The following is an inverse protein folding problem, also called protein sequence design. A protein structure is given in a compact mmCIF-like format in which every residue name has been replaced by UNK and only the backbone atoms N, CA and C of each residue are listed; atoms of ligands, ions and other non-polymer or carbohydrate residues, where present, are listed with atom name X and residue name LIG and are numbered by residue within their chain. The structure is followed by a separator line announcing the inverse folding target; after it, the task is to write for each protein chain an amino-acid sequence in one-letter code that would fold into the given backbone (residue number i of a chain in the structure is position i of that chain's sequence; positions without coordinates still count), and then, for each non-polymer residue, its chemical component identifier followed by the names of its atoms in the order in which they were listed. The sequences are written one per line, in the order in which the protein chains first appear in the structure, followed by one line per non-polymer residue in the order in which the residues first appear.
data_IF_415120514100
#
_entry.id   IF_415120514100
#
_cell.length_a   1.000
_cell.length_b   1.000
_cell.length_c   1.000
_cell.angle_alpha   90.00
_cell.angle_beta   90.00
_cell.angle_gamma   90.00
#
_symmetry.space_group_name_H-M   'P 1'
#
loop_
_entity.id
_entity.type
_entity.pdbx_description
1 polymer ?
#
# COMPACT_ATOMS: atom_id res chain seq x y z
N UNK A 1 -27.18 28.94 -1.53
CA UNK A 1 -25.91 28.85 -1.68
C UNK A 1 -24.65 27.92 -0.59
N UNK A 2 -24.34 26.83 -0.99
CA UNK A 2 -23.94 26.29 0.58
C UNK A 2 -22.32 26.32 0.58
N UNK A 3 -21.78 26.74 1.37
CA UNK A 3 -20.85 26.56 1.84
C UNK A 3 -20.50 25.67 2.94
N UNK A 4 -19.45 24.75 2.17
CA UNK A 4 -18.53 23.61 2.95
C UNK A 4 -17.36 23.58 3.81
N UNK A 5 -17.62 23.18 5.07
CA UNK A 5 -15.99 22.97 5.84
C UNK A 5 -15.22 21.92 6.06
N UNK A 6 -14.57 21.67 5.48
CA UNK A 6 -13.85 20.44 5.24
C UNK A 6 -12.58 19.74 5.66
N UNK A 7 -12.25 19.01 5.99
CA UNK A 7 -10.73 19.05 6.01
C UNK A 7 -9.97 17.73 5.33
N UNK A 8 -9.42 17.61 4.50
CA UNK A 8 -8.40 16.59 3.93
C UNK A 8 -7.88 15.68 4.50
N UNK A 9 -8.52 14.54 4.44
CA UNK A 9 -8.39 12.96 4.94
C UNK A 9 -7.30 12.44 4.52
N UNK A 10 -7.76 12.35 2.87
CA UNK A 10 -6.63 11.82 1.73
C UNK A 10 -6.13 12.95 0.83
N UNK A 11 -4.93 13.06 0.53
CA UNK A 11 -4.38 14.44 -0.62
C UNK A 11 -4.80 14.06 -1.79
N UNK A 12 -5.05 14.84 -2.46
CA UNK A 12 -5.68 14.64 -4.04
C UNK A 12 -4.70 14.05 -4.87
N UNK A 13 -4.98 13.07 -5.34
CA UNK A 13 -4.49 12.36 -6.61
C UNK A 13 -5.30 12.65 -8.02
N UNK A 14 -3.94 12.89 -9.28
CA UNK A 14 -4.60 12.68 -10.34
C UNK A 14 -4.99 11.18 -10.39
N UNK A 15 -6.00 10.91 -10.93
CA UNK A 15 -6.49 9.69 -11.95
C UNK A 15 -6.70 10.40 -13.44
N UNK A 16 -6.60 9.06 -14.45
CA UNK A 16 -7.08 9.40 -15.75
C UNK A 16 -7.95 7.76 -15.83
N UNK A 17 -8.57 8.58 -16.74
CA UNK A 17 -9.75 7.49 -17.70
C UNK A 17 -9.45 7.40 -18.71
N UNK A 18 -9.82 6.54 -19.80
CA UNK A 18 -9.42 6.91 -21.35
C UNK A 18 -9.63 8.23 -21.91
N UNK A 19 -10.81 9.02 -21.79
CA UNK A 19 -11.02 10.37 -21.95
C UNK A 19 -11.14 11.50 -20.99
N UNK A 20 -10.55 11.35 -19.81
CA UNK A 20 -10.32 12.31 -19.39
C UNK A 20 -9.59 12.09 -18.15
N UNK A 21 -8.51 13.42 -17.91
CA UNK A 21 -8.01 13.56 -16.11
C UNK A 21 -8.95 14.09 -15.17
N UNK A 22 -8.92 13.66 -13.69
CA UNK A 22 -9.57 14.51 -13.01
C UNK A 22 -8.50 14.17 -11.11
N UNK A 23 -8.56 15.05 -10.37
CA UNK A 23 -8.44 14.44 -9.49
C UNK A 23 -9.70 14.19 -8.39
N UNK A 24 -8.93 13.27 -7.32
CA UNK A 24 -9.89 12.41 -6.45
C UNK A 24 -8.79 12.28 -5.14
N UNK A 25 -9.71 12.62 -4.13
CA UNK A 25 -9.14 13.05 -2.66
C UNK A 25 -10.44 12.82 -1.67
N UNK A 26 -10.12 12.56 -0.61
CA UNK A 26 -11.10 12.00 0.05
C UNK A 26 -10.79 12.82 1.50
N UNK A 27 -12.14 13.67 1.85
CA UNK A 27 -12.41 14.35 3.23
C UNK A 27 -13.47 14.40 3.95
N UNK A 28 -13.40 14.87 4.93
CA UNK A 28 -14.22 15.17 6.37
C UNK A 28 -15.20 16.45 6.01
N UNK A 29 -16.31 16.32 6.29
CA UNK A 29 -17.26 17.18 6.38
C UNK A 29 -17.86 17.53 8.27
N UNK A 30 -17.86 18.93 8.56
CA UNK A 30 -18.00 19.13 9.93
C UNK A 30 -19.52 18.49 9.82
N UNK A 31 -19.38 17.75 11.20
CA UNK A 31 -20.66 17.30 11.64
C UNK A 31 -21.32 15.78 10.96
N UNK A 32 -20.14 15.45 9.60
CA UNK A 32 -20.97 14.29 8.69
C UNK A 32 -20.30 13.12 9.93
N UNK A 33 -20.62 12.18 9.66
CA UNK A 33 -20.63 10.28 10.38
C UNK A 33 -19.85 9.57 9.43
N UNK A 34 -19.00 10.03 8.26
CA UNK A 34 -18.49 9.70 7.47
C UNK A 34 -17.77 10.86 6.74
N UNK A 35 -16.71 10.29 6.27
CA UNK A 35 -15.53 10.47 5.14
C UNK A 35 -16.39 10.26 3.84
N UNK A 36 -16.07 11.17 3.00
CA UNK A 36 -16.48 11.80 1.54
C UNK A 36 -15.57 11.48 0.75
N UNK A 37 -16.04 11.34 -0.55
CA UNK A 37 -15.05 11.19 -1.55
C UNK A 37 -15.19 12.89 -2.61
N UNK A 38 -13.90 13.41 -2.91
CA UNK A 38 -14.01 14.64 -3.42
C UNK A 38 -13.67 14.56 -4.87
N UNK A 39 -13.96 15.27 -6.20
CA UNK A 39 -13.82 14.98 -7.98
C UNK A 39 -13.60 16.32 -8.06
N UNK A 40 -12.44 16.71 -8.66
CA UNK A 40 -12.26 17.87 -9.51
C UNK A 40 -11.80 17.22 -11.03
N UNK A 41 -12.30 17.77 -12.13
CA UNK A 41 -11.87 17.73 -13.53
C UNK A 41 -11.02 18.21 -12.95
N UNK A 42 -9.69 17.78 -14.39
CA UNK A 42 -8.41 18.62 -14.41
C UNK A 42 -8.20 20.04 -15.10
N UNK A 43 -9.23 19.68 -16.47
CA UNK A 43 -9.79 20.93 -16.68
C UNK A 43 -10.14 22.22 -16.48
N UNK A 44 -10.49 22.09 -14.80
CA UNK A 44 -10.77 23.43 -14.23
C UNK A 44 -9.44 23.31 -12.90
N UNK A 45 -8.42 24.41 -14.02
CA UNK A 45 -7.30 24.21 -13.87
C UNK A 45 -6.56 24.97 -12.31
N UNK A 46 -7.37 25.79 -12.40
CA UNK A 46 -7.30 26.59 -11.09
C UNK A 46 -7.91 26.11 -9.76
N UNK A 47 -9.09 25.65 -9.64
CA UNK A 47 -9.64 25.13 -8.72
C UNK A 47 -9.02 23.58 -8.27
N UNK A 48 -8.35 22.97 -9.19
CA UNK A 48 -7.40 21.52 -9.58
C UNK A 48 -6.00 22.29 -8.70
N UNK A 49 -5.51 23.10 -9.22
CA UNK A 49 -4.29 23.35 -8.84
C UNK A 49 -4.39 23.80 -6.95
N UNK A 50 -5.29 24.58 -6.53
CA UNK A 50 -6.03 24.47 -5.28
C UNK A 50 -5.89 23.53 -4.67
N UNK A 51 -6.47 22.36 -5.05
CA UNK A 51 -6.75 21.31 -4.39
C UNK A 51 -5.32 20.36 -4.39
N UNK A 52 -4.82 20.24 -5.11
CA UNK A 52 -3.16 19.36 -5.44
C UNK A 52 -2.34 19.68 -4.47
N UNK A 53 -2.19 21.31 -3.83
CA UNK A 53 -1.20 21.90 -2.66
C UNK A 53 -1.88 21.74 -1.17
N UNK A 54 -3.39 20.88 -1.05
CA UNK A 54 -3.70 20.94 -0.04
C UNK A 54 -3.45 19.38 0.87
N UNK A 55 -2.54 18.92 1.99
CA UNK A 55 -2.69 18.13 3.16
C UNK A 55 -3.52 17.61 3.35
N UNK A 56 -3.23 16.01 4.06
CA UNK A 56 -3.80 15.69 4.35
C UNK A 56 -3.81 16.68 6.61
N UNK A 57 -5.02 16.69 6.82
CA UNK A 57 -5.45 17.53 7.37
C UNK A 57 -5.42 18.59 7.65
N UNK A 58 -5.66 19.13 6.70
CA UNK A 58 -5.46 20.67 5.90
C UNK A 58 -7.29 20.90 6.03
N UNK A 59 -7.31 21.85 6.57
CA UNK A 59 -8.60 22.56 6.57
C UNK A 59 -9.16 23.75 5.85
N UNK A 60 -10.34 23.35 4.90
CA UNK A 60 -10.81 24.47 3.55
C UNK A 60 -12.22 24.44 3.59
N UNK A 61 -12.33 25.59 2.65
CA UNK A 61 -14.00 25.55 2.80
C UNK A 61 -13.82 25.44 0.75
N UNK A 62 -15.19 25.21 0.36
CA UNK A 62 -15.82 25.10 -0.86
C UNK A 62 -17.39 25.12 -0.80
N UNK A 63 -16.81 26.29 -1.61
CA UNK A 63 -18.76 27.04 -2.31
C UNK A 63 -19.28 26.10 -3.53
N UNK A 64 -20.41 25.88 -3.65
CA UNK A 64 -21.09 25.21 -4.58
C UNK A 64 -20.70 24.46 -5.71
N UNK A 65 -20.70 23.45 -4.40
CA UNK A 65 -20.41 21.50 -4.93
C UNK A 65 -21.40 21.21 -5.48
N UNK A 66 -21.31 20.03 -6.08
CA UNK A 66 -22.67 19.40 -6.20
C UNK A 66 -22.49 18.02 -5.55
N UNK A 67 -23.30 17.86 -4.87
CA UNK A 67 -23.55 16.26 -4.48
C UNK A 67 -23.78 15.15 -5.33
N UNK A 68 -23.81 14.07 -5.23
CA UNK A 68 -24.28 13.12 -5.53
C UNK A 68 -25.32 12.76 -5.12
N UNK A 69 -26.46 12.04 -5.63
CA UNK A 69 -28.01 11.76 -5.29
C UNK A 69 -27.77 10.61 -4.76
N UNK A 70 -26.29 9.78 -5.30
CA UNK A 70 -26.75 8.00 -4.87
C UNK A 70 -26.56 7.47 -2.98
N UNK A 71 -26.42 6.50 -2.39
CA UNK A 71 -26.46 5.45 -1.76
C UNK A 71 -24.92 6.26 -0.52
N UNK A 72 -23.74 6.59 -1.75
CA UNK A 72 -22.56 7.48 -1.57
C UNK A 72 -22.72 8.32 -1.79
N UNK A 73 -22.60 9.24 -0.53
CA UNK A 73 -22.35 10.82 -1.05
C UNK A 73 -21.11 10.95 -1.44
N UNK A 74 -21.01 11.90 -2.77
CA UNK A 74 -19.84 12.45 -3.17
C UNK A 74 -19.74 13.64 -3.80
N UNK A 75 -18.77 14.61 -3.56
CA UNK A 75 -18.54 16.12 -3.85
C UNK A 75 -17.80 15.85 -4.99
N UNK A 76 -18.45 16.99 -5.98
CA UNK A 76 -17.90 17.20 -7.68
C UNK A 76 -17.37 18.61 -7.42
N UNK A 77 -16.71 18.88 -7.51
CA UNK A 77 -16.29 20.45 -7.47
C UNK A 77 -16.21 20.49 -9.56
N UNK A 78 -17.36 21.71 -9.71
CA UNK A 78 -17.64 22.33 -10.71
C UNK A 78 -16.94 24.02 -11.34
N UNK A 79 -17.32 24.08 -12.37
CA UNK A 79 -16.64 25.37 -12.66
C UNK A 79 -17.38 26.74 -12.30
N UNK A 80 -18.28 26.24 -11.47
CA UNK A 80 -19.26 27.55 -10.33
C UNK A 80 -18.74 27.59 -8.78
N UNK A 81 -17.82 26.05 -8.69
CA UNK A 81 -17.14 25.98 -6.77
C UNK A 81 -15.92 27.02 -7.49
N UNK A 82 -15.71 27.69 -6.07
CA UNK A 82 -14.90 28.28 -5.46
C UNK A 82 -14.63 27.42 -4.36
N UNK A 83 -13.01 26.76 -4.26
CA UNK A 83 -12.24 26.47 -3.21
C UNK A 83 -11.44 27.97 -2.37
N UNK A 84 -11.54 27.57 -1.32
CA UNK A 84 -10.61 28.97 -0.26
C UNK A 84 -9.49 27.81 0.39
N UNK A 85 -8.45 27.87 -0.36
CA UNK A 85 -7.13 27.28 0.59
C UNK A 85 -7.09 27.14 2.60
N UNK A 86 -7.57 28.53 2.58
CA UNK A 86 -7.57 28.12 4.67
C UNK A 86 -9.27 28.15 4.82
N UNK A 87 -9.44 27.19 5.65
CA UNK A 87 -10.31 27.49 6.44
C UNK A 87 -9.91 27.52 8.29
N UNK A 88 -11.06 27.90 8.63
CA UNK A 88 -10.68 27.51 10.17
C UNK A 88 -10.72 26.37 10.50
N UNK A 89 -10.17 25.69 11.61
CA UNK A 89 -10.37 24.36 12.14
C UNK A 89 -12.42 24.27 12.96
N UNK A 90 -12.22 22.99 12.51
CA UNK A 90 -13.81 22.53 13.48
C UNK A 90 -13.37 21.27 13.58
N UNK A 91 -14.29 20.58 15.41
CA UNK A 91 -14.10 19.64 15.76
C UNK A 91 -14.36 18.39 14.67
N UNK A 92 -13.87 17.52 14.52
CA UNK A 92 -13.32 16.34 13.76
C UNK A 92 -13.95 15.21 14.88
N UNK A 93 -14.97 14.38 13.95
CA UNK A 93 -14.99 12.67 15.10
C UNK A 93 -13.94 12.04 14.61
N UNK A 94 -12.43 11.85 15.88
CA UNK A 94 -11.20 10.99 15.42
C UNK A 94 -12.01 9.63 15.14
N UNK A 95 -13.03 9.09 15.75
CA UNK A 95 -13.40 7.39 14.98
C UNK A 95 -13.15 7.63 14.16
N UNK A 96 -13.93 8.50 13.02
CA UNK A 96 -14.58 8.47 11.81
C UNK A 96 -13.62 8.46 10.77
N UNK A 97 -12.89 9.45 11.08
CA UNK A 97 -11.50 9.92 10.20
C UNK A 97 -10.66 8.12 10.54
N UNK A 98 -10.07 7.62 11.56
CA UNK A 98 -9.26 6.75 11.79
C UNK A 98 -9.72 5.43 11.21
N UNK A 99 -11.62 5.01 11.39
CA UNK A 99 -11.84 4.15 10.72
C UNK A 99 -11.50 4.17 9.31
N UNK A 100 -12.03 5.36 8.77
CA UNK A 100 -11.89 5.42 7.17
C UNK A 100 -10.23 5.26 6.91
N UNK A 101 -9.00 5.65 7.78
CA UNK A 101 -7.54 5.82 7.28
C UNK A 101 -7.01 4.47 7.55
N UNK A 102 -7.22 4.54 8.89
CA UNK A 102 -7.06 2.20 9.37
C UNK A 102 -8.15 1.66 9.98
N UNK A 103 -8.96 1.18 8.82
CA UNK A 103 -10.08 0.33 9.63
C UNK A 103 -9.44 -1.00 10.10
N UNK A 104 -10.19 -1.81 10.69
CA UNK A 104 -10.01 -3.23 11.14
C UNK A 104 -9.66 -3.89 10.01
N UNK A 105 -8.62 -4.93 10.55
CA UNK A 105 -8.53 -6.12 9.81
C UNK A 105 -9.47 -7.17 9.92
N UNK A 106 -10.09 -7.21 8.38
CA UNK A 106 -10.89 -8.21 8.53
C UNK A 106 -10.01 -9.54 7.14
N UNK A 107 -11.05 -10.49 7.38
CA UNK A 107 -10.22 -11.62 6.18
C UNK A 107 -10.57 -11.66 5.16
N UNK A 108 -9.82 -12.15 3.97
CA UNK A 108 -9.91 -12.07 2.42
C UNK A 108 -11.16 -12.51 2.15
N UNK A 109 -11.84 -13.40 2.89
CA UNK A 109 -13.17 -14.35 2.80
C UNK A 109 -14.76 -12.77 2.60
N UNK A 110 -14.43 -12.10 3.90
CA UNK A 110 -15.18 -10.78 4.10
C UNK A 110 -14.82 -9.68 3.35
N UNK A 111 -13.95 -9.95 2.84
CA UNK A 111 -13.76 -8.68 2.00
C UNK A 111 -14.21 -8.84 0.40
N UNK A 112 -14.06 -9.82 0.21
CA UNK A 112 -14.40 -10.39 -1.03
C UNK A 112 -16.52 -10.21 -1.05
N UNK A 113 -17.05 -10.17 0.34
CA UNK A 113 -18.38 -9.79 0.47
C UNK A 113 -18.51 -8.77 0.50
N UNK A 114 -17.60 -7.62 0.89
CA UNK A 114 -17.69 -6.33 1.85
C UNK A 114 -18.54 -5.78 0.22
N UNK A 115 -19.63 -4.39 0.12
CA UNK A 115 -19.69 -3.35 -0.36
C UNK A 115 -18.57 -3.12 -1.19
N UNK A 116 -18.47 -2.11 -2.22
CA UNK A 116 -18.15 -1.85 -3.53
C UNK A 116 -17.34 -0.24 -2.58
N UNK A 117 -16.52 0.11 -2.77
CA UNK A 117 -15.65 1.20 -2.11
C UNK A 117 -15.63 0.99 -0.47
N UNK A 118 -15.69 0.15 -0.01
CA UNK A 118 -15.61 -0.01 1.69
C UNK A 118 -14.29 -0.02 1.74
N UNK A 119 -13.61 0.73 2.78
CA UNK A 119 -12.30 0.49 3.54
C UNK A 119 -11.90 -0.88 3.84
N UNK A 120 -10.85 -1.51 3.80
CA UNK A 120 -10.63 -2.23 4.66
C UNK A 120 -8.77 -2.69 4.71
N UNK A 121 -8.62 -3.42 6.12
CA UNK A 121 -7.48 -3.97 5.99
C UNK A 121 -7.05 -5.00 6.02
N UNK A 122 -6.01 -5.98 5.56
CA UNK A 122 -6.26 -7.08 5.09
C UNK A 122 -5.09 -8.33 5.29
N UNK A 123 -4.43 -9.05 5.93
CA UNK A 123 -3.34 -9.77 6.01
C UNK A 123 -3.69 -11.23 5.14
N UNK A 124 -2.37 -11.49 4.60
CA UNK A 124 -2.19 -12.70 3.83
C UNK A 124 -0.67 -13.06 3.26
N UNK A 125 -0.15 -13.68 2.62
CA UNK A 125 1.02 -13.97 1.91
C UNK A 125 0.49 -13.85 0.21
N UNK A 126 1.91 -12.93 -0.04
CA UNK A 126 1.72 -12.83 -1.25
C UNK A 126 2.03 -14.11 -2.81
N UNK A 127 1.24 -14.76 -3.07
CA UNK A 127 1.43 -16.06 -3.31
C UNK A 127 2.21 -15.50 -5.14
N UNK A 128 1.64 -14.37 -5.93
CA UNK A 128 1.78 -13.74 -7.23
C UNK A 128 2.04 -12.10 -7.22
N UNK A 129 3.32 -12.31 -7.54
CA UNK A 129 3.64 -10.54 -7.89
C UNK A 129 3.52 -10.12 -9.14
N UNK A 130 3.18 -9.21 -9.87
CA UNK A 130 3.70 -9.04 -11.09
C UNK A 130 4.91 -7.74 -11.25
N UNK A 131 5.49 -7.43 -12.49
CA UNK A 131 6.25 -6.57 -12.76
C UNK A 131 5.95 -5.36 -12.49
N UNK A 132 6.51 -4.14 -11.92
CA UNK A 132 5.76 -2.70 -11.64
C UNK A 132 6.18 -2.35 -13.01
N UNK A 133 4.30 -2.18 -13.78
CA UNK A 133 3.97 -1.40 -15.08
C UNK A 133 4.16 0.09 -14.91
N UNK A 134 4.44 0.79 -16.01
CA UNK A 134 4.51 2.57 -16.17
C UNK A 134 5.19 3.23 -15.64
N UNK A 135 5.93 3.88 -16.56
CA UNK A 135 7.42 5.59 -16.28
C UNK A 135 6.73 6.00 -15.36
N UNK A 136 5.45 6.81 -15.59
CA UNK A 136 5.07 7.96 -14.84
C UNK A 136 3.70 7.71 -13.92
N UNK A 137 3.24 6.31 -13.91
CA UNK A 137 2.46 5.52 -12.95
C UNK A 137 2.61 3.93 -12.93
N UNK A 138 3.67 3.73 -12.16
CA UNK A 138 3.25 2.72 -11.17
C UNK A 138 2.32 2.11 -10.86
N UNK A 139 2.37 0.54 -11.34
CA UNK A 139 0.82 -0.23 -11.02
C UNK A 139 1.71 -1.75 -10.88
N UNK A 140 1.34 -2.19 -10.03
CA UNK A 140 1.63 -3.55 -9.80
C UNK A 140 0.37 -4.39 -9.42
N UNK A 141 0.34 -5.75 -9.66
CA UNK A 141 -0.81 -6.61 -8.96
C UNK A 141 0.22 -7.50 -8.35
N UNK A 142 -0.95 -7.81 -7.54
CA UNK A 142 -0.44 -8.90 -6.30
C UNK A 142 -1.73 -9.85 -6.33
N UNK A 143 -1.67 -11.26 -5.88
CA UNK A 143 -2.05 -12.08 -5.60
C UNK A 143 -1.89 -12.43 -4.07
N UNK A 144 -2.74 -11.92 -2.84
CA UNK A 144 -2.66 -12.33 -1.62
C UNK A 144 -3.85 -13.57 -1.20
N UNK A 145 -3.12 -14.50 -0.40
CA UNK A 145 -4.04 -15.70 -0.30
C UNK A 145 -4.13 -15.84 1.46
N UNK A 146 -4.99 -16.00 1.90
CA UNK A 146 -5.53 -16.09 3.61
C UNK A 146 -6.58 -17.25 3.06
N UNK A 147 -6.01 -18.73 4.65
CA UNK A 147 -6.88 -19.60 4.19
C UNK A 147 -7.41 -20.69 3.65
N UNK A 148 -6.51 -20.07 2.36
CA UNK A 148 -7.13 -20.90 0.80
C UNK A 148 -8.34 -20.05 0.44
N UNK A 149 -8.13 -18.68 0.44
CA UNK A 149 -8.97 -17.66 -0.58
C UNK A 149 -8.36 -16.57 -0.93
N UNK A 150 -7.90 -16.40 -2.12
CA UNK A 150 -7.46 -15.69 -2.96
C UNK A 150 -8.13 -14.46 -3.49
N UNK A 151 -7.28 -13.61 -2.95
CA UNK A 151 -8.11 -12.16 -3.95
C UNK A 151 -7.03 -11.11 -4.35
N UNK A 152 -7.30 -10.68 -5.78
CA UNK A 152 -6.11 -9.64 -6.82
C UNK A 152 -6.25 -8.11 -6.00
N UNK A 153 -5.11 -8.01 -5.87
CA UNK A 153 -4.77 -6.71 -5.41
C UNK A 153 -4.02 -5.83 -6.19
N UNK A 154 -4.94 -4.34 -6.15
CA UNK A 154 -4.10 -3.48 -7.21
C UNK A 154 -3.39 -2.44 -6.41
N UNK A 155 -1.80 -2.17 -6.51
CA UNK A 155 -1.12 -1.84 -5.96
C UNK A 155 -0.84 -0.08 -6.91
N UNK A 156 -0.85 0.97 -6.77
CA UNK A 156 -1.00 2.68 -7.44
C UNK A 156 0.21 3.27 -7.04
N UNK A 157 1.01 3.72 -8.24
CA UNK A 157 2.26 5.35 -7.62
C UNK A 157 3.04 4.37 -6.77
N UNK A 158 3.67 4.88 -5.41
CA UNK A 158 4.47 4.83 -4.19
C UNK A 158 4.22 3.35 -3.55
N UNK A 159 3.20 2.91 -3.43
CA UNK A 159 2.69 1.56 -3.02
C UNK A 159 3.03 0.27 -3.71
N UNK A 160 3.18 0.62 -4.92
CA UNK A 160 3.90 -0.05 -5.97
C UNK A 160 4.85 -0.78 -5.74
N UNK A 161 6.08 -0.41 -5.64
CA UNK A 161 7.14 -0.43 -5.05
C UNK A 161 7.93 -0.70 -4.15
N UNK A 162 6.89 -0.66 -3.32
CA UNK A 162 7.21 -1.32 -1.33
C UNK A 162 6.88 -2.82 -1.59
N UNK A 163 6.04 -3.88 -2.27
CA UNK A 163 6.26 -5.31 -2.25
C UNK A 163 6.73 -5.69 -3.62
N UNK A 164 7.90 -6.80 -2.90
CA UNK A 164 9.06 -7.11 -3.93
C UNK A 164 9.13 -8.13 -4.08
N UNK A 165 8.37 -9.25 -3.44
CA UNK A 165 8.60 -10.74 -3.82
C UNK A 165 7.39 -11.31 -3.69
N UNK A 166 7.37 -12.53 -3.90
CA UNK A 166 6.28 -13.58 -3.76
C UNK A 166 6.62 -14.32 -2.26
N UNK A 167 5.61 -14.94 -1.66
CA UNK A 167 5.82 -15.31 -0.13
C UNK A 167 6.52 -14.39 1.03
N UNK A 168 6.30 -13.29 0.73
CA UNK A 168 5.96 -12.27 1.30
C UNK A 168 4.61 -11.77 2.36
N UNK A 169 4.79 -12.18 4.10
CA UNK A 169 3.55 -12.30 4.68
C UNK A 169 3.20 -10.62 4.66
N UNK A 170 2.17 -10.28 4.56
CA UNK A 170 2.10 -8.49 4.39
C UNK A 170 0.62 -8.43 5.13
N UNK A 171 0.90 -7.80 5.47
CA UNK A 171 -0.56 -6.64 6.00
C UNK A 171 -1.37 -5.48 5.58
N UNK A 172 -1.88 -4.98 4.41
CA UNK A 172 -1.97 -3.94 3.64
C UNK A 172 -3.29 -3.18 4.79
N UNK A 173 -3.19 -2.02 5.16
CA UNK A 173 -4.10 -1.08 5.51
C UNK A 173 -4.62 -0.16 5.09
N UNK A 174 -5.95 0.24 4.88
CA UNK A 174 -6.55 1.50 4.57
C UNK A 174 -6.53 1.35 2.77
N UNK A 175 -7.22 -0.18 2.32
CA UNK A 175 -7.44 0.07 0.83
C UNK A 175 -8.51 -0.27 0.83
N UNK A 176 -9.28 -0.53 -0.63
CA UNK A 176 -10.05 -0.43 -0.92
C UNK A 176 -10.95 -1.21 -1.93
N UNK A 177 -12.09 -1.65 -1.40
CA UNK A 177 -13.03 -2.75 -1.76
C UNK A 177 -13.19 -2.51 -3.44
N UNK A 178 -13.07 -3.07 -4.98
CA UNK A 178 -13.64 -2.86 -6.01
C UNK A 178 -14.02 -4.04 -6.93
N UNK A 179 -15.38 -3.94 -6.87
CA UNK A 179 -16.03 -5.34 -7.42
C UNK A 179 -16.41 -4.77 -8.72
N UNK A 180 -15.45 -5.67 -9.50
CA UNK A 180 -16.07 -5.05 -11.12
C UNK A 180 -17.03 -6.32 -11.36
N UNK A 181 -17.89 -6.22 -12.10
CA UNK A 181 -19.24 -7.23 -12.70
C UNK A 181 -19.15 -8.01 -13.86
N UNK A 182 -17.35 -8.44 -14.13
CA UNK A 182 -16.91 -9.02 -15.02
C UNK A 182 -16.14 -9.67 -14.30
N UNK A 183 -15.07 -9.11 -13.49
CA UNK A 183 -13.67 -9.52 -13.27
C UNK A 183 -13.92 -10.21 -11.51
N UNK A 184 -14.88 -9.96 -10.48
CA UNK A 184 -14.97 -10.10 -9.10
C UNK A 184 -14.29 -9.30 -8.75
N UNK A 185 -14.40 -9.49 -7.28
CA UNK A 185 -13.67 -8.49 -6.50
C UNK A 185 -12.12 -8.39 -6.40
N UNK A 186 -11.66 -7.25 -6.66
CA UNK A 186 -10.65 -6.87 -6.53
C UNK A 186 -9.94 -6.32 -5.31
N UNK A 187 -9.16 -5.88 -4.85
CA UNK A 187 -8.41 -4.68 -3.72
C UNK A 187 -7.39 -4.11 -3.77
N UNK A 188 -7.94 -2.71 -4.00
CA UNK A 188 -7.06 -1.48 -4.72
C UNK A 188 -6.38 -0.47 -3.82
N UNK A 189 -5.21 -0.21 -3.58
CA UNK A 189 -4.39 0.78 -2.58
C UNK A 189 -4.61 2.41 -3.04
N UNK A 190 -5.03 3.36 -1.89
CA UNK A 190 -5.43 4.33 -1.96
C UNK A 190 -3.92 5.49 -1.19
N UNK A 191 -4.07 6.94 -1.31
CA UNK A 191 -3.19 7.68 -0.93
C UNK A 191 -2.68 7.25 0.18
N UNK A 192 -3.78 6.89 1.38
CA UNK A 192 -3.10 6.61 2.70
C UNK A 192 -2.82 4.97 2.80
N UNK A 193 -2.81 4.37 1.42
CA UNK A 193 -2.45 2.60 2.24
C UNK A 193 -1.11 2.37 2.85
N UNK A 194 -0.87 1.75 4.02
CA UNK A 194 0.44 1.40 4.41
C UNK A 194 0.32 -0.10 4.02
N UNK A 195 1.45 -0.43 3.71
CA UNK A 195 1.98 -1.59 3.70
C UNK A 195 2.76 -2.30 4.78
N UNK A 196 2.41 -3.19 5.72
CA UNK A 196 3.16 -3.54 7.04
C UNK A 196 3.72 -5.16 6.32
N UNK A 197 4.94 -5.08 6.72
CA UNK A 197 5.48 -6.73 6.06
C UNK A 197 6.44 -7.50 7.23
N UNK A 198 6.01 -8.27 8.01
CA UNK A 198 7.39 -8.68 9.07
C UNK A 198 8.70 -8.80 7.90
N UNK A 199 9.69 -7.76 8.09
CA UNK A 199 11.13 -8.06 7.53
C UNK A 199 11.71 -9.44 7.97
N UNK A 200 11.02 -10.11 7.28
CA UNK A 200 11.82 -11.61 7.57
C UNK A 200 13.54 -10.48 7.49
N UNK A 201 14.45 -11.11 8.83
CA UNK A 201 15.87 -10.37 9.15
C UNK A 201 16.49 -10.63 7.74
N UNK A 202 17.00 -9.27 7.46
CA UNK A 202 18.25 -9.85 6.63
C UNK A 202 19.56 -10.73 7.38
N UNK A 203 19.66 -11.61 7.02
CA UNK A 203 20.95 -12.23 7.94
C UNK A 203 22.18 -12.13 6.96
N UNK A 204 22.96 -11.41 8.37
CA UNK A 204 24.31 -11.01 7.45
C UNK A 204 25.67 -11.91 8.03
N UNK A 205 26.09 -12.80 7.20
CA UNK A 205 26.96 -13.26 7.68
C UNK A 205 28.48 -12.31 7.38
N UNK A 206 29.51 -12.20 8.24
CA UNK A 206 30.43 -11.32 8.52
C UNK A 206 31.76 -12.39 8.03
N UNK A 207 32.08 -12.86 6.89
CA UNK A 207 33.34 -13.27 7.08
C UNK A 207 34.93 -12.64 6.91
N UNK A 208 35.82 -12.73 7.77
CA UNK A 208 37.07 -12.72 7.61
C UNK A 208 37.80 -13.41 6.76
N UNK A 209 38.77 -12.62 5.84
CA UNK A 209 39.74 -13.17 4.99
C UNK A 209 40.87 -13.28 5.77
N UNK A 210 41.82 -14.41 5.67
CA UNK A 210 43.36 -14.80 6.40
C UNK A 210 44.42 -13.54 6.59
N UNK A 211 43.70 -12.32 5.33
CA UNK A 211 44.40 -11.38 5.32
C UNK A 211 43.51 -9.74 6.05
N UNK A 212 42.57 -10.29 6.97
CA UNK A 212 41.94 -9.18 7.48
C UNK A 212 40.92 -8.29 7.08
N UNK A 213 40.66 -8.40 5.99
CA UNK A 213 39.26 -7.47 5.46
C UNK A 213 38.45 -7.98 5.89
N UNK A 214 37.29 -7.06 6.45
CA UNK A 214 35.85 -8.31 6.80
C UNK A 214 35.23 -7.84 5.70
N UNK A 215 34.34 -9.39 5.30
CA UNK A 215 33.40 -9.18 3.94
C UNK A 215 32.08 -9.36 4.85
N UNK A 216 31.00 -8.05 4.25
CA UNK A 216 29.75 -8.63 4.76
C UNK A 216 29.03 -9.16 3.88
N UNK A 217 28.66 -10.71 3.85
CA UNK A 217 27.72 -11.10 2.93
C UNK A 217 26.41 -11.46 3.36
N UNK A 218 25.21 -10.47 2.90
CA UNK A 218 24.08 -10.01 3.36
C UNK A 218 23.94 -11.68 2.14
N UNK A 219 22.69 -12.56 2.56
CA UNK A 219 22.71 -13.33 1.51
C UNK A 219 20.72 -13.16 1.63
N UNK A 220 20.50 -12.91 0.93
CA UNK A 220 18.52 -12.71 0.51
C UNK A 220 17.97 -14.00 0.84
N UNK A 221 17.11 -14.30 1.90
CA UNK A 221 16.57 -15.05 2.31
C UNK A 221 15.81 -16.86 1.33
N UNK A 222 16.88 -17.77 1.59
CA UNK A 222 15.95 -18.56 0.34
C UNK A 222 17.51 -18.91 -0.76
N UNK A 223 18.39 -17.83 -0.84
CA UNK A 223 19.46 -18.16 -1.93
C UNK A 223 20.90 -19.25 -1.48
N UNK A 224 20.93 -20.03 -1.99
CA UNK A 224 22.02 -20.82 -1.72
C UNK A 224 23.43 -20.33 -2.62
N UNK A 225 24.58 -19.97 -1.61
CA UNK A 225 25.81 -19.72 -2.16
C UNK A 225 26.91 -20.74 -2.63
N UNK A 226 27.09 -20.97 -3.54
CA UNK A 226 28.71 -21.94 -3.64
C UNK A 226 29.71 -21.01 -3.22
N UNK A 227 30.36 -21.57 -2.33
CA UNK A 227 31.67 -21.16 -1.99
C UNK A 227 32.69 -21.77 -2.68
N UNK A 228 33.81 -21.36 -3.39
CA UNK A 228 34.63 -21.75 -4.07
C UNK A 228 35.76 -22.91 -3.42
N UNK A 229 35.67 -23.48 -3.52
CA UNK A 229 36.53 -24.36 -2.42
C UNK A 229 37.82 -24.18 -2.13
N UNK A 230 38.44 -22.81 -2.91
CA UNK A 230 39.81 -22.15 -2.73
C UNK A 230 39.66 -21.04 -1.75
N UNK A 231 38.27 -20.66 -0.90
CA UNK A 231 37.98 -19.57 -0.52
C UNK A 231 38.51 -20.16 1.29
N UNK A 232 39.78 -20.09 1.46
CA UNK A 232 39.78 -20.42 3.21
C UNK A 232 39.33 -19.83 4.40
N UNK A 233 37.87 -20.22 4.24
CA UNK A 233 36.81 -19.54 5.79
C UNK A 233 37.01 -20.75 6.82
N UNK A 234 37.94 -19.78 7.84
CA UNK A 234 37.57 -20.46 9.32
C UNK A 234 36.29 -20.30 9.79
N UNK A 235 35.00 -20.60 10.00
CA UNK A 235 34.31 -19.96 9.89
C UNK A 235 33.93 -20.31 11.55
N UNK A 236 33.87 -19.26 12.58
CA UNK A 236 33.45 -19.55 14.24
C UNK A 236 32.06 -19.14 13.98
N UNK A 237 31.15 -20.35 14.12
CA UNK A 237 29.64 -19.90 14.20
C UNK A 237 29.35 -19.81 15.04
N UNK A 238 28.94 -18.92 15.70
CA UNK A 238 27.89 -18.45 16.55
C UNK A 238 26.62 -19.74 16.53
N UNK A 239 26.00 -19.79 17.61
CA UNK A 239 25.04 -21.02 17.57
C UNK A 239 24.20 -21.19 17.00
N UNK A 240 24.55 -21.86 15.70
CA UNK A 240 23.19 -22.31 14.61
C UNK A 240 23.67 -23.83 14.81
N UNK A 241 22.90 -24.51 14.52
CA UNK A 241 22.62 -26.18 14.21
C UNK A 241 22.84 -25.96 12.31
N UNK A 242 24.00 -26.39 12.42
CA UNK A 242 24.00 -26.55 10.24
C UNK A 242 24.20 -27.65 10.06
N UNK A 243 22.95 -28.29 9.31
CA UNK A 243 23.71 -29.92 9.40
C UNK A 243 24.32 -29.70 7.55
N UNK A 244 25.55 -30.14 7.71
CA UNK A 244 26.40 -29.93 6.39
C UNK A 244 25.96 -31.56 5.53
N UNK A 245 25.15 -31.71 5.03
CA UNK A 245 25.15 -32.99 3.80
C UNK A 245 26.57 -33.08 2.75
N UNK A 246 27.39 -33.85 2.60
CA UNK A 246 28.64 -34.13 1.92
C UNK A 246 27.93 -35.20 1.19
N UNK A 247 28.43 -34.67 -0.43
CA UNK A 247 28.42 -35.69 -1.79
C UNK A 247 29.64 -35.54 -2.04
N UNK A 248 30.15 -36.40 -2.97
CA UNK A 248 31.42 -37.02 -2.89
C UNK A 248 32.45 -36.20 -4.35
N UNK A 249 31.88 -35.10 -4.46
CA UNK A 249 31.91 -34.37 -5.55
C UNK A 249 32.03 -32.71 -5.37
N UNK A 250 31.47 -32.26 -4.21
CA UNK A 250 31.32 -30.97 -3.49
C UNK A 250 30.69 -30.89 -2.79
N UNK A 251 31.06 -29.87 -1.58
CA UNK A 251 30.52 -29.81 -0.30
C UNK A 251 29.08 -28.70 -0.73
N UNK A 252 27.84 -29.16 -0.29
CA UNK A 252 27.20 -28.28 -0.06
C UNK A 252 26.00 -28.40 1.29
N UNK A 253 26.33 -26.61 1.88
CA UNK A 253 25.98 -26.46 2.82
C UNK A 253 24.77 -26.01 2.54
N UNK A 254 23.74 -27.21 3.84
CA UNK A 254 22.26 -26.66 3.52
C UNK A 254 21.71 -26.31 5.06
N UNK A 255 21.33 -25.13 5.24
CA UNK A 255 21.12 -24.48 6.01
C UNK A 255 19.65 -24.74 6.58
N UNK A 256 19.09 -25.78 7.47
CA UNK A 256 18.02 -26.17 7.96
C UNK A 256 17.95 -26.07 8.90
N UNK A 257 17.22 -24.40 9.43
CA UNK A 257 16.40 -24.28 10.50
C UNK A 257 17.59 -23.12 11.87
N UNK A 258 16.89 -22.32 11.95
CA UNK A 258 17.39 -21.56 13.39
C UNK A 258 16.37 -22.08 14.47
N UNK A 259 16.51 -22.89 15.69
CA UNK A 259 15.44 -22.69 16.75
C UNK A 259 16.20 -21.59 17.47
N UNK A 260 14.99 -20.85 17.91
CA UNK A 260 14.59 -19.64 18.66
C UNK A 260 16.13 -19.28 19.88
#
# INVERSE_FOLDING_TARGET
MVLLKLMVVEEFEERRKRDYSFLRGSVYERGSQKCVEMFCALSLSKEAETLMKLKANTFFLVQDVLETKSTEKQLRVTAKSKIFERGASFEVMEEVVKGYVSPDVISISEAKKSPNKRRVSICGVVTWASECRGEKRKVRELRMMEDGEEVKVMLWGNTANKVRRKDEDLKLVGMEVMVDGTSGVSIHSSPSTKIEGERISEDSIIACTDDGFPMEIVFESGATAQIPNDFGLSLEVLPVKVQIERDDNDEVVKIVEVQE
#
